data_IF_581209233982
#
_entry.id   IF_581209233982
#
_cell.length_a   1.000
_cell.length_b   1.000
_cell.length_c   1.000
_cell.angle_alpha   90.00
_cell.angle_beta   90.00
_cell.angle_gamma   90.00
#
_symmetry.space_group_name_H-M   'P 1'
#
loop_
_entity.id
_entity.type
_entity.pdbx_description
1 polymer ?
#
# COMPACT_ATOMS: atom_id res chain seq x y z
N UNK A 1 16.54 -14.42 -2.41
CA UNK A 1 15.40 -14.95 -3.69
C UNK A 1 14.14 -15.88 -2.70
N UNK A 2 13.20 -14.74 -2.74
CA UNK A 2 11.93 -15.01 -2.76
C UNK A 2 10.67 -14.67 -3.64
N UNK A 3 10.96 -14.69 -4.89
CA UNK A 3 9.69 -14.62 -5.65
C UNK A 3 9.17 -16.14 -5.52
N UNK A 4 8.44 -16.34 -4.79
CA UNK A 4 7.34 -17.44 -4.30
C UNK A 4 6.14 -16.98 -5.25
N UNK A 5 5.09 -18.38 -5.36
CA UNK A 5 3.89 -17.66 -5.68
C UNK A 5 2.99 -17.44 -4.87
N UNK A 6 3.42 -16.78 -3.39
CA UNK A 6 2.78 -15.85 -2.92
C UNK A 6 3.00 -14.14 -3.25
N UNK A 7 3.99 -13.94 -4.20
CA UNK A 7 4.31 -12.59 -4.27
C UNK A 7 3.43 -12.57 -5.83
N UNK A 8 3.32 -13.82 -6.68
CA UNK A 8 2.60 -13.49 -7.89
C UNK A 8 0.93 -13.56 -7.62
N UNK A 9 0.61 -14.01 -6.58
CA UNK A 9 -0.83 -13.77 -6.05
C UNK A 9 -1.14 -13.03 -5.40
N UNK A 10 -0.51 -12.53 -5.20
CA UNK A 10 -0.81 -11.28 -4.58
C UNK A 10 -0.56 -9.74 -5.12
N UNK A 11 0.40 -9.94 -6.29
CA UNK A 11 0.36 -9.11 -7.42
C UNK A 11 -1.13 -9.00 -8.42
N UNK A 12 -1.35 -10.04 -8.45
CA UNK A 12 -2.77 -10.12 -9.27
C UNK A 12 -3.71 -10.06 -8.77
N UNK A 13 -4.16 -10.07 -7.34
CA UNK A 13 -5.28 -9.56 -6.81
C UNK A 13 -4.83 -7.96 -6.55
N UNK A 14 -3.87 -7.98 -6.47
CA UNK A 14 -3.33 -5.91 -6.37
C UNK A 14 -4.06 -5.50 -7.45
N UNK A 15 -3.65 -5.45 -8.35
CA UNK A 15 -4.22 -4.89 -9.73
C UNK A 15 -5.48 -4.93 -10.02
N UNK A 16 -5.70 -6.14 -9.67
CA UNK A 16 -7.83 -6.24 -10.16
C UNK A 16 -8.02 -5.71 -8.84
N UNK A 17 -7.64 -5.53 -7.95
CA UNK A 17 -8.25 -4.02 -6.96
C UNK A 17 -8.40 -2.60 -7.71
N UNK A 18 -7.12 -2.72 -8.09
CA UNK A 18 -7.09 -1.18 -8.42
C UNK A 18 -7.53 -1.13 -10.11
N UNK A 19 -7.34 -2.56 -10.83
CA UNK A 19 -8.63 -2.09 -11.91
C UNK A 19 -10.00 -1.41 -11.73
N UNK A 20 -10.57 -2.13 -10.22
CA UNK A 20 -12.12 -1.91 -9.67
C UNK A 20 -12.15 -0.35 -9.66
N UNK A 21 -11.18 -0.14 -8.95
CA UNK A 21 -11.19 1.66 -8.14
C UNK A 21 -10.77 2.65 -9.49
N UNK A 22 -10.27 2.26 -10.74
CA UNK A 22 -10.45 3.24 -11.98
C UNK A 22 -11.54 2.62 -12.79
N UNK A 23 -12.16 1.54 -12.77
CA UNK A 23 -13.32 1.26 -13.17
C UNK A 23 -14.35 1.68 -12.60
N UNK A 24 -14.01 2.56 -11.34
CA UNK A 24 -15.47 2.81 -10.17
C UNK A 24 -16.48 1.71 -9.91
N UNK A 25 -15.82 0.28 -10.54
CA UNK A 25 -16.83 -0.74 -10.00
C UNK A 25 -16.98 -1.16 -9.00
N UNK A 26 -17.58 -0.25 -7.28
CA UNK A 26 -17.26 -0.44 -5.97
C UNK A 26 -18.60 -1.25 -5.33
N UNK A 27 -18.92 -2.15 -6.32
CA UNK A 27 -19.78 -3.26 -5.80
C UNK A 27 -18.66 -4.84 -6.00
N UNK A 28 -18.17 -4.80 -7.37
CA UNK A 28 -17.49 -5.63 -7.30
C UNK A 28 -16.09 -5.86 -6.52
N UNK A 29 -15.70 -3.99 -6.44
CA UNK A 29 -14.87 -3.72 -5.19
C UNK A 29 -14.97 -4.34 -3.75
N UNK A 30 -16.03 -4.02 -3.66
CA UNK A 30 -16.33 -4.06 -2.10
C UNK A 30 -16.71 -5.63 -1.67
N UNK A 31 -17.21 -6.74 -2.66
CA UNK A 31 -17.02 -8.15 -2.38
C UNK A 31 -15.43 -8.45 -3.09
N UNK A 32 -14.63 -8.24 -3.72
CA UNK A 32 -13.29 -8.09 -3.97
C UNK A 32 -12.51 -8.36 -2.72
N UNK A 33 -12.67 -6.92 -1.91
CA UNK A 33 -12.01 -6.71 -0.23
C UNK A 33 -12.73 -7.47 1.14
N UNK A 34 -13.85 -7.82 0.88
CA UNK A 34 -14.19 -8.68 1.94
C UNK A 34 -13.97 -9.95 1.62
N UNK A 35 -13.46 -10.64 0.59
CA UNK A 35 -13.00 -12.38 0.20
C UNK A 35 -11.38 -12.19 0.93
N UNK A 36 -11.12 -10.65 0.47
CA UNK A 36 -9.86 -11.23 0.83
C UNK A 36 -9.57 -10.70 2.64
N UNK A 37 -10.03 -10.15 3.04
CA UNK A 37 -10.20 -9.61 4.21
C UNK A 37 -10.79 -10.49 5.60
N UNK A 38 -11.95 -11.80 4.50
CA UNK A 38 -12.53 -12.38 5.17
C UNK A 38 -12.07 -13.69 5.42
N UNK A 39 -10.75 -13.96 6.50
CA UNK A 39 -9.88 -15.02 5.92
C UNK A 39 -9.41 -15.45 7.63
N UNK A 40 -10.40 -16.88 8.20
CA UNK A 40 -9.69 -17.96 9.41
C UNK A 40 -9.04 -18.80 8.28
N UNK A 41 -7.41 -18.95 8.35
CA UNK A 41 -6.98 -20.14 7.47
C UNK A 41 -6.07 -19.88 6.12
N UNK A 42 -6.58 -20.32 5.05
CA UNK A 42 -6.02 -20.17 3.98
C UNK A 42 -5.84 -18.71 3.49
N UNK A 43 -6.83 -18.51 3.57
CA UNK A 43 -7.57 -16.79 3.31
C UNK A 43 -6.93 -15.30 3.61
N UNK A 44 -6.22 -16.11 5.08
CA UNK A 44 -5.33 -14.92 5.55
C UNK A 44 -4.17 -14.87 4.83
N UNK A 45 -3.51 -16.05 3.85
CA UNK A 45 -2.37 -15.66 2.95
C UNK A 45 -2.76 -14.83 1.98
N UNK A 46 -3.76 -14.66 1.61
CA UNK A 46 -4.27 -13.83 -0.17
C UNK A 46 -4.21 -11.98 1.09
N UNK A 47 -4.57 -11.76 1.84
CA UNK A 47 -4.49 -10.59 2.59
C UNK A 47 -2.86 -10.65 3.00
N UNK A 48 -2.45 -11.48 3.27
CA UNK A 48 -0.91 -11.05 3.41
C UNK A 48 0.13 -10.84 2.48
N UNK A 49 -0.14 -11.62 1.70
CA UNK A 49 0.47 -11.70 0.10
C UNK A 49 -0.07 -10.03 -0.85
N UNK A 50 -1.02 -9.47 -0.69
CA UNK A 50 -1.95 -8.87 -1.07
C UNK A 50 -1.01 -7.26 -0.37
N UNK A 51 -1.27 -7.09 0.82
CA UNK A 51 -0.58 -6.17 1.71
C UNK A 51 0.88 -6.02 1.45
N UNK A 52 1.45 -7.19 1.58
CA UNK A 52 2.87 -7.00 1.09
C UNK A 52 3.64 -6.25 -0.24
N UNK A 53 2.38 -6.98 -1.21
CA UNK A 53 2.77 -6.27 -2.52
C UNK A 53 2.47 -4.95 -2.67
N UNK A 54 1.49 -4.47 -1.79
CA UNK A 54 0.82 -2.88 -2.15
C UNK A 54 2.48 -2.45 -1.40
N UNK A 55 2.72 -2.75 0.03
CA UNK A 55 4.02 -2.23 0.90
C UNK A 55 5.16 -1.43 -0.37
N UNK A 56 5.51 -3.37 -0.91
CA UNK A 56 6.92 -3.03 -2.01
C UNK A 56 6.51 -2.24 -3.20
N UNK A 57 4.91 -2.16 -3.28
CA UNK A 57 5.13 -1.43 -4.63
C UNK A 57 4.78 0.17 -4.40
N UNK A 58 4.08 0.62 -3.65
CA UNK A 58 4.58 1.86 -2.68
C UNK A 58 6.14 2.16 -2.60
N UNK A 59 6.82 1.44 -1.80
CA UNK A 59 8.28 1.71 -1.55
C UNK A 59 8.83 1.56 -2.68
N UNK A 60 8.67 0.71 -3.64
CA UNK A 60 9.43 0.89 -5.03
C UNK A 60 8.61 1.91 -5.81
N UNK A 61 8.19 2.41 -6.04
CA UNK A 61 7.49 3.93 -6.45
C UNK A 61 8.23 5.17 -5.76
N UNK A 62 7.85 5.21 -4.30
CA UNK A 62 8.86 5.86 -3.50
C UNK A 62 10.39 6.02 -3.65
N UNK A 63 10.82 4.97 -3.98
CA UNK A 63 12.29 4.52 -3.93
C UNK A 63 12.91 5.10 -5.46
N UNK A 64 11.96 4.85 -6.33
CA UNK A 64 12.34 5.33 -7.69
C UNK A 64 12.57 6.85 -8.28
N UNK A 65 13.96 6.94 -8.16
CA UNK A 65 14.29 8.43 -8.89
C UNK A 65 14.08 8.76 -10.14
N UNK A 66 13.28 8.00 -10.95
CA UNK A 66 13.11 8.32 -12.35
C UNK A 66 11.16 8.52 -12.51
N UNK A 67 10.77 7.54 -11.32
CA UNK A 67 9.34 8.01 -11.02
C UNK A 67 9.48 9.12 -10.78
N UNK A 68 8.06 10.09 -11.66
CA UNK A 68 8.22 11.56 -11.16
C UNK A 68 7.30 11.62 -9.57
N UNK A 69 7.65 11.33 -8.60
CA UNK A 69 7.09 11.27 -6.92
C UNK A 69 8.10 11.26 -6.51
N UNK A 70 8.98 12.32 -6.30
CA UNK A 70 9.96 12.89 -5.44
C UNK A 70 9.52 13.48 -4.74
N UNK A 71 8.02 14.34 -5.27
CA UNK A 71 7.18 15.50 -4.13
C UNK A 71 6.29 14.37 -3.27
N UNK A 72 6.15 13.19 -3.76
CA UNK A 72 5.52 11.98 -3.06
C UNK A 72 6.26 11.19 -1.98
N UNK A 73 7.71 11.17 -2.53
CA UNK A 73 8.61 10.83 -1.56
C UNK A 73 8.98 12.20 0.11
N UNK A 74 8.50 12.87 -0.68
CA UNK A 74 9.08 13.96 0.15
C UNK A 74 8.00 13.92 1.31
N UNK A 75 6.40 14.04 0.55
CA UNK A 75 5.47 14.26 1.62
C UNK A 75 4.90 12.78 2.11
N UNK A 76 5.79 11.63 1.53
CA UNK A 76 5.67 10.51 2.43
C UNK A 76 6.75 10.67 3.69
N UNK A 77 7.56 11.05 3.77
CA UNK A 77 9.02 11.51 4.74
C UNK A 77 8.43 12.75 5.19
N UNK A 78 7.80 13.69 4.84
CA UNK A 78 7.48 14.97 5.74
C UNK A 78 6.59 14.49 6.86
N UNK A 79 6.16 13.92 6.57
CA UNK A 79 4.48 13.42 7.88
C UNK A 79 5.48 12.42 8.82
N UNK A 80 6.73 12.07 9.25
CA UNK A 80 7.89 12.15 9.74
C UNK A 80 7.71 12.69 11.44
N UNK A 81 7.16 13.82 10.65
CA UNK A 81 7.12 14.81 12.15
C UNK A 81 6.24 16.04 11.51
N UNK A 82 4.97 16.30 12.11
CA UNK A 82 4.24 17.08 12.90
C UNK A 82 2.60 17.00 12.97
N UNK A 83 2.37 17.10 14.00
CA UNK A 83 0.79 17.70 14.52
C UNK A 83 0.94 19.07 14.29
N UNK A 84 0.14 19.51 13.30
CA UNK A 84 -1.06 20.47 13.13
C UNK A 84 -0.25 21.29 12.62
N UNK A 85 -1.11 22.05 11.82
CA UNK A 85 -1.70 23.80 11.21
C UNK A 85 -0.79 24.42 10.34
N UNK A 86 -1.65 24.55 8.91
CA UNK A 86 -1.59 25.26 7.97
C UNK A 86 -2.18 25.46 6.80
N UNK A 87 -2.97 25.81 5.63
CA UNK A 87 -3.93 25.61 5.10
C UNK A 87 -3.66 26.20 3.23
N UNK A 88 -3.24 25.28 2.51
CA UNK A 88 -4.18 25.20 1.14
C UNK A 88 -4.07 24.16 0.32
N UNK A 89 -5.14 23.75 -0.49
CA UNK A 89 -5.00 22.64 -1.10
C UNK A 89 -4.34 22.78 -2.41
N UNK A 90 -3.23 22.21 -2.41
CA UNK A 90 -2.47 21.79 -4.13
C UNK A 90 -2.06 20.54 -3.67
N UNK A 91 -2.99 19.23 -4.22
CA UNK A 91 -2.35 18.32 -4.66
C UNK A 91 -1.77 16.91 -3.90
N UNK A 92 -1.93 17.45 -2.86
CA UNK A 92 -0.90 16.99 -1.30
C UNK A 92 -1.36 15.60 -1.22
N UNK A 93 -0.61 14.36 -1.27
CA UNK A 93 -0.83 12.80 -0.98
C UNK A 93 -1.49 13.22 0.37
N UNK A 94 -2.72 11.47 0.25
CA UNK A 94 -3.38 11.93 1.93
C UNK A 94 -2.21 11.62 3.32
N UNK A 95 -2.70 12.24 4.04
CA UNK A 95 -1.62 11.54 4.94
C UNK A 95 -2.02 10.18 5.12
N UNK A 96 -0.55 9.55 5.22
CA UNK A 96 -0.49 8.22 5.14
C UNK A 96 -0.77 7.49 6.76
N UNK A 97 -1.50 6.40 6.78
CA UNK A 97 -1.89 5.27 7.84
C UNK A 97 -0.86 5.16 8.82
N UNK A 98 -0.82 5.27 10.22
CA UNK A 98 0.89 4.57 10.31
C UNK A 98 1.21 3.14 10.59
N UNK A 99 0.37 2.45 10.58
CA UNK A 99 1.16 1.15 10.00
C UNK A 99 1.55 1.31 8.52
N UNK A 100 0.68 1.81 7.55
CA UNK A 100 1.52 2.02 6.14
C UNK A 100 2.63 2.54 5.91
N UNK A 101 2.71 3.51 6.90
CA UNK A 101 4.29 4.19 6.82
C UNK A 101 5.28 3.80 8.01
N UNK A 102 4.82 2.99 8.59
CA UNK A 102 5.77 1.87 9.53
C UNK A 102 6.42 0.73 8.07
N UNK A 103 5.20 0.37 7.79
CA UNK A 103 5.60 -1.11 6.94
C UNK A 103 6.37 -0.63 5.36
N UNK A 104 6.20 0.33 5.04
CA UNK A 104 6.86 1.22 4.02
C UNK A 104 8.18 1.42 4.56
N UNK A 105 8.50 2.20 5.47
CA UNK A 105 9.85 2.29 6.09
C UNK A 105 10.61 0.98 6.52
N UNK A 106 10.08 0.00 6.90
CA UNK A 106 10.86 -1.00 7.22
C UNK A 106 10.95 -1.99 5.78
N UNK A 107 10.01 -2.07 4.92
CA UNK A 107 10.40 -2.21 3.58
C UNK A 107 11.59 -1.67 3.15
N UNK A 108 11.39 -0.40 2.92
CA UNK A 108 13.12 0.36 2.65
C UNK A 108 14.08 0.58 3.51
N UNK A 109 14.02 0.19 4.60
CA UNK A 109 15.46 0.24 5.62
C UNK A 109 15.90 -1.15 5.51
N UNK A 110 14.54 -2.63 5.21
CA UNK A 110 15.10 -3.53 4.38
C UNK A 110 15.84 -4.60 3.73
N UNK A 111 15.58 -3.28 2.51
CA UNK A 111 15.90 -2.99 1.47
C UNK A 111 17.62 -2.57 1.04
N UNK A 112 18.22 -1.57 2.01
CA UNK A 112 19.51 -1.22 1.85
C UNK A 112 20.14 -2.14 2.94
N UNK A 113 19.80 -3.18 3.68
CA UNK A 113 20.11 -4.06 4.57
C UNK A 113 20.61 -5.36 4.01
N UNK A 114 21.38 -5.86 4.51
CA UNK A 114 22.18 -7.60 3.54
C UNK A 114 20.70 -8.20 4.42
N UNK A 115 20.28 -8.07 5.26
CA UNK A 115 18.80 -9.11 5.67
C UNK A 115 17.83 -8.73 5.47
N UNK A 116 17.00 -10.34 4.84
CA UNK A 116 15.69 -10.70 4.05
C UNK A 116 15.07 -9.66 5.13
N UNK A 117 13.95 -8.31 4.17
CA UNK A 117 13.60 -7.92 5.56
C UNK A 117 12.07 -8.49 5.99
N UNK A 118 12.03 -8.74 7.17
CA UNK A 118 10.51 -9.26 7.74
C UNK A 118 9.11 -8.56 6.80
N UNK A 119 8.53 -9.47 6.75
CA UNK A 119 6.88 -9.03 6.24
C UNK A 119 6.79 -7.74 7.05
N UNK A 120 5.88 -7.04 6.30
CA UNK A 120 5.86 -6.23 7.67
C UNK A 120 4.29 -6.42 8.53
N UNK A 121 4.43 -5.63 9.57
CA UNK A 121 3.72 -6.72 10.41
C UNK A 121 2.17 -5.79 10.50
N UNK A 122 1.73 -7.17 9.73
CA UNK A 122 0.40 -7.09 9.19
C UNK A 122 -0.76 -6.48 10.59
N UNK A 123 -1.63 -4.90 9.89
CA UNK A 123 -2.04 -4.55 11.34
C UNK A 123 -3.56 -5.81 10.76
N UNK A 124 -3.85 -6.59 11.72
CA UNK A 124 -5.50 -7.31 12.40
C UNK A 124 -5.42 -8.48 12.63
N UNK A 125 -5.44 -8.68 14.21
CA UNK A 125 -6.13 -9.46 14.17
C UNK A 125 -8.07 -9.99 13.85
N UNK A 126 -8.29 -8.61 13.28
CA UNK A 126 -10.07 -8.85 12.86
C UNK A 126 -9.98 -8.92 11.59
N UNK A 127 -11.28 -9.12 10.69
CA UNK A 127 -11.56 -8.85 9.90
C UNK A 127 -11.56 -7.17 9.09
N UNK A 128 -12.22 -6.37 10.29
CA UNK A 128 -12.66 -4.58 10.35
C UNK A 128 -11.09 -4.25 9.84
N UNK A 129 -10.34 -4.15 10.71
CA UNK A 129 -8.77 -3.88 10.83
C UNK A 129 -7.77 -4.22 9.69
N UNK A 130 -8.59 -5.11 8.79
CA UNK A 130 -7.74 -6.00 7.56
C UNK A 130 -8.29 -5.14 6.46
N UNK A 131 -9.56 -4.91 6.73
CA UNK A 131 -10.33 -4.42 5.66
C UNK A 131 -10.01 -2.20 5.46
N UNK A 132 -9.59 -1.99 6.53
CA UNK A 132 -9.13 -0.84 6.85
C UNK A 132 -8.03 -0.74 6.13
N UNK A 133 -7.09 -1.88 6.62
CA UNK A 133 -5.62 -1.94 6.26
C UNK A 133 -5.50 -1.65 4.53
N UNK A 134 -6.48 -2.60 4.16
CA UNK A 134 -6.54 -2.46 2.74
C UNK A 134 -6.92 -1.22 1.79
N UNK A 135 -8.22 -1.14 2.15
CA UNK A 135 -8.68 0.18 1.25
C UNK A 135 -7.29 1.87 1.97
N UNK A 136 -6.81 1.50 3.30
CA UNK A 136 -6.04 2.60 3.38
C UNK A 136 -4.92 2.79 2.16
N UNK A 137 -4.20 1.66 1.79
CA UNK A 137 -2.96 0.79 1.12
C UNK A 137 -3.77 1.30 -0.57
N UNK A 138 -4.87 0.94 -0.83
CA UNK A 138 -5.68 1.13 -2.00
C UNK A 138 -5.49 2.44 -2.45
N UNK A 139 -5.74 3.40 -1.29
CA UNK A 139 -6.51 5.08 -2.23
C UNK A 139 -4.43 5.44 -1.85
N UNK A 140 -3.73 5.13 -0.88
CA UNK A 140 -2.62 5.61 -0.97
C UNK A 140 -1.90 5.53 -2.64
N UNK A 141 -1.79 3.76 -2.94
CA UNK A 141 -1.40 3.32 -4.34
C UNK A 141 -2.23 4.17 -5.26
N UNK A 142 -3.65 4.15 -5.74
CA UNK A 142 -4.35 4.93 -6.27
C UNK A 142 -3.87 6.77 -6.90
N UNK A 143 -3.36 7.69 -5.51
CA UNK A 143 -3.30 8.50 -5.58
C UNK A 143 -1.78 8.57 -6.07
N UNK A 144 -0.80 7.72 -5.99
CA UNK A 144 0.76 7.55 -6.14
C UNK A 144 0.38 7.60 -7.74
N UNK A 145 -0.13 6.73 -8.12
CA UNK A 145 -0.54 6.34 -10.04
C UNK A 145 -1.17 7.43 -10.69
N UNK A 146 -2.05 8.15 -10.11
CA UNK A 146 -3.00 9.30 -10.76
C UNK A 146 -1.47 10.60 -10.89
N UNK A 147 -0.77 10.77 -9.86
CA UNK A 147 0.35 11.49 -9.79
C UNK A 147 1.15 11.37 -11.40
N UNK A 148 1.67 9.84 -11.18
CA UNK A 148 3.06 9.55 -12.19
C UNK A 148 1.99 9.74 -13.51
N UNK A 149 0.68 10.08 -13.85
CA UNK A 149 -0.43 10.04 -14.81
C UNK A 149 -0.34 11.58 -15.78
N UNK A 150 -0.07 12.13 -14.83
CA UNK A 150 -0.43 13.99 -15.02
C UNK A 150 0.72 14.84 -15.26
N UNK A 151 2.01 13.77 -15.95
CA UNK A 151 2.86 14.46 -15.68
C UNK A 151 3.79 13.86 -17.59
#
# INVERSE_FOLDING_TARGET
>A
MIDGPDRADGAQLGGRLLTLVGDRDFHALAREISRITCGTGSDGAAFTAVVTWMVATIADLVADPTASVTDAVDSFISVVPVVHDAPELDDELPAPAEWLFSAVVSHLQGRHGAGSGSPPPVPADTELARVQALVEALLWLDALLERDHNL
#
